data_IF_294801875311
#
_entry.id   IF_294801875311
#
_cell.length_a   1.000
_cell.length_b   1.000
_cell.length_c   1.000
_cell.angle_alpha   90.00
_cell.angle_beta   90.00
_cell.angle_gamma   90.00
#
_symmetry.space_group_name_H-M   'P 1'
#
loop_
_entity.id
_entity.type
_entity.pdbx_description
1 polymer ?
#
# COMPACT_ATOMS: atom_id res chain seq x y z
N UNK A 1 21.18 -12.65 27.96
CA UNK A 1 20.82 -11.37 27.63
C UNK A 1 18.97 -11.74 28.27
N UNK A 2 17.98 -10.81 28.62
CA UNK A 2 16.63 -11.11 29.30
C UNK A 2 15.88 -10.92 28.18
N UNK A 3 15.01 -12.24 27.78
CA UNK A 3 13.96 -12.28 26.42
C UNK A 3 13.48 -11.15 26.89
N UNK A 4 12.56 -10.31 27.40
CA UNK A 4 12.17 -8.81 27.31
C UNK A 4 12.83 -7.83 26.79
N UNK A 5 14.06 -8.33 26.81
CA UNK A 5 15.13 -6.59 26.27
C UNK A 5 15.21 -7.48 24.66
N UNK A 6 14.96 -8.58 24.48
CA UNK A 6 15.17 -8.95 22.71
C UNK A 6 13.85 -8.22 22.36
N UNK A 7 12.55 -8.81 22.89
CA UNK A 7 11.21 -8.64 22.48
C UNK A 7 11.35 -6.60 22.16
N UNK A 8 11.49 -6.30 23.02
CA UNK A 8 11.73 -4.84 23.26
C UNK A 8 12.85 -4.05 21.82
N UNK A 9 14.17 -4.65 21.91
CA UNK A 9 14.88 -4.44 20.70
C UNK A 9 13.86 -4.53 19.31
N UNK A 10 13.23 -5.42 19.22
CA UNK A 10 12.76 -6.03 18.11
C UNK A 10 11.67 -5.41 17.45
N UNK A 11 10.72 -4.87 19.12
CA UNK A 11 9.37 -3.79 18.51
C UNK A 11 10.05 -2.49 18.04
N UNK A 12 11.12 -2.03 18.71
CA UNK A 12 11.82 -0.80 18.47
C UNK A 12 12.23 -1.27 17.16
N UNK A 13 12.57 -2.08 16.08
CA UNK A 13 13.27 -2.00 15.21
C UNK A 13 12.29 -1.74 13.71
N UNK A 14 10.75 -2.48 14.67
CA UNK A 14 9.53 -2.57 13.86
C UNK A 14 8.85 -1.26 13.66
N UNK A 15 9.03 -0.74 14.84
CA UNK A 15 8.54 0.85 14.63
C UNK A 15 9.20 1.85 14.08
N UNK A 16 10.73 1.44 13.86
CA UNK A 16 11.27 2.51 13.09
C UNK A 16 11.11 2.06 11.89
N UNK A 17 11.20 0.85 11.10
CA UNK A 17 10.61 0.02 9.88
C UNK A 17 9.57 0.63 9.40
N UNK A 18 8.25 0.42 10.37
CA UNK A 18 7.34 1.14 9.55
C UNK A 18 7.23 3.26 9.69
N UNK A 19 7.65 3.74 10.61
CA UNK A 19 8.02 4.98 10.11
C UNK A 19 8.86 5.48 8.85
N UNK A 20 9.66 4.31 9.03
CA UNK A 20 10.80 4.47 7.38
C UNK A 20 9.43 4.27 6.03
N UNK A 21 9.05 3.33 6.49
CA UNK A 21 7.95 3.31 5.04
C UNK A 21 6.92 3.98 4.65
N UNK A 22 6.22 4.39 5.94
CA UNK A 22 4.97 5.43 5.83
C UNK A 22 5.54 6.46 5.09
N UNK A 23 7.13 7.12 5.51
CA UNK A 23 7.65 8.19 4.85
C UNK A 23 7.94 8.25 3.50
N UNK A 24 8.46 6.91 2.93
CA UNK A 24 8.44 6.52 1.41
C UNK A 24 7.46 6.71 1.02
N UNK A 25 6.31 5.69 1.65
CA UNK A 25 4.89 6.14 0.72
C UNK A 25 4.24 7.38 0.27
N UNK A 26 4.53 8.23 1.86
CA UNK A 26 3.87 9.45 1.37
C UNK A 26 4.73 10.49 0.50
N UNK A 27 5.72 9.87 0.09
CA UNK A 27 7.18 10.88 -0.46
C UNK A 27 6.51 9.98 -2.05
N UNK A 28 5.89 9.08 -2.51
CA UNK A 28 6.47 8.54 -3.34
C UNK A 28 5.27 8.85 -4.27
N UNK A 29 3.66 9.02 -3.05
CA UNK A 29 2.45 9.64 -3.62
C UNK A 29 2.86 10.83 -4.06
N UNK A 30 3.37 12.09 -3.39
CA UNK A 30 3.68 12.99 -3.78
C UNK A 30 4.02 13.56 -5.22
N UNK A 31 5.44 13.16 -5.39
CA UNK A 31 6.16 12.47 -6.15
C UNK A 31 5.58 11.85 -7.72
N UNK A 32 4.44 10.85 -7.53
CA UNK A 32 3.73 10.39 -8.92
C UNK A 32 2.67 10.95 -9.02
N UNK A 33 2.01 11.83 -7.87
CA UNK A 33 0.96 12.77 -8.30
C UNK A 33 1.94 14.07 -9.33
N UNK A 34 2.74 14.07 -8.86
CA UNK A 34 2.98 15.45 -9.54
C UNK A 34 3.81 15.74 -10.59
N UNK A 35 4.63 14.51 -11.24
CA UNK A 35 4.52 13.76 -12.35
C UNK A 35 3.37 12.99 -13.05
N UNK A 36 2.46 13.12 -12.38
CA UNK A 36 1.82 12.49 -13.39
C UNK A 36 0.41 14.37 -14.04
N UNK A 37 0.19 15.12 -13.18
CA UNK A 37 0.08 16.64 -13.73
C UNK A 37 0.57 17.03 -14.05
N UNK A 38 2.50 17.11 -14.43
CA UNK A 38 3.22 17.38 -15.30
C UNK A 38 3.28 16.55 -16.46
N UNK A 39 3.19 15.59 -16.52
CA UNK A 39 2.42 14.95 -18.00
C UNK A 39 1.20 15.37 -18.65
N UNK A 40 0.58 14.95 -17.67
CA UNK A 40 -1.40 15.64 -18.65
C UNK A 40 -0.74 17.09 -18.95
N UNK A 41 -0.33 18.22 -18.08
CA UNK A 41 -0.52 19.34 -18.67
C UNK A 41 0.30 19.69 -19.91
N UNK A 42 1.81 18.74 -20.05
CA UNK A 42 2.37 18.57 -21.17
C UNK A 42 1.83 18.15 -22.66
N UNK A 43 0.70 16.93 -22.55
CA UNK A 43 0.07 16.63 -23.09
C UNK A 43 -0.75 16.96 -24.17
N UNK A 44 -1.31 18.44 -23.04
CA UNK A 44 -2.00 19.60 -24.16
C UNK A 44 -1.06 20.65 -24.95
N UNK A 45 -0.03 20.46 -25.02
CA UNK A 45 0.92 20.73 -26.06
C UNK A 45 1.59 19.62 -26.94
N UNK A 46 2.12 18.27 -25.98
CA UNK A 46 2.39 17.08 -26.79
C UNK A 46 1.70 15.92 -26.99
N UNK A 47 0.72 15.78 -27.57
CA UNK A 47 0.26 14.13 -27.23
C UNK A 47 0.90 12.86 -27.03
N UNK A 48 2.17 13.19 -27.62
CA UNK A 48 3.24 12.21 -27.07
C UNK A 48 3.29 11.77 -25.84
N UNK A 49 3.38 12.99 -24.72
CA UNK A 49 3.61 13.04 -23.60
C UNK A 49 2.39 12.18 -22.61
N UNK A 50 1.37 11.54 -23.24
CA UNK A 50 0.24 10.42 -22.83
C UNK A 50 1.25 9.56 -22.66
N UNK A 51 1.54 8.74 -23.29
CA UNK A 51 2.39 7.50 -23.42
C UNK A 51 3.18 7.48 -22.30
N UNK A 52 3.80 8.38 -21.32
CA UNK A 52 3.96 7.89 -20.09
C UNK A 52 3.24 7.62 -18.84
N UNK A 53 2.07 8.41 -18.93
CA UNK A 53 1.11 8.40 -17.92
C UNK A 53 0.70 7.22 -17.31
N UNK A 54 0.14 5.90 -18.68
CA UNK A 54 0.17 4.69 -18.12
C UNK A 54 1.05 3.90 -17.36
N UNK A 55 2.33 3.86 -17.99
CA UNK A 55 3.44 3.25 -17.22
C UNK A 55 4.00 4.18 -15.73
N UNK A 56 3.56 5.32 -15.84
CA UNK A 56 3.91 6.02 -14.62
C UNK A 56 2.67 5.23 -13.20
N UNK A 57 1.23 5.09 -13.63
CA UNK A 57 0.29 4.72 -13.43
C UNK A 57 0.70 3.57 -12.43
N UNK A 58 1.12 2.45 -13.75
CA UNK A 58 1.22 1.24 -13.43
C UNK A 58 2.63 0.83 -12.58
N UNK A 59 3.71 1.69 -13.02
CA UNK A 59 4.66 1.40 -11.72
C UNK A 59 4.05 2.01 -10.79
N UNK A 60 3.71 3.16 -10.57
CA UNK A 60 3.35 4.01 -8.85
C UNK A 60 2.54 2.59 -8.46
N UNK A 61 1.64 2.66 -8.73
CA UNK A 61 0.58 1.09 -8.43
C UNK A 61 1.26 0.15 -7.50
N UNK A 62 2.26 -0.53 -8.19
CA UNK A 62 3.87 -1.87 -7.79
C UNK A 62 4.12 -1.21 -6.60
N UNK A 63 5.08 0.38 -6.73
CA UNK A 63 5.64 0.54 -6.06
C UNK A 63 5.04 1.10 -4.41
N UNK A 64 3.54 1.76 -4.42
CA UNK A 64 2.65 1.65 -3.46
C UNK A 64 2.27 0.64 -2.84
N UNK A 65 1.96 -0.81 -3.80
CA UNK A 65 1.93 -2.01 -3.04
C UNK A 65 2.77 -2.72 -2.22
N UNK A 66 4.52 -2.00 -2.73
CA UNK A 66 5.14 -2.54 -2.30
C UNK A 66 5.54 -2.29 -0.62
N UNK A 67 5.37 -0.67 -0.93
CA UNK A 67 5.50 -0.18 0.47
C UNK A 67 3.90 -0.22 1.36
N UNK A 68 2.77 -0.32 1.31
CA UNK A 68 1.60 -1.39 1.65
C UNK A 68 2.33 -2.41 2.48
N UNK A 69 2.52 -3.72 1.79
CA UNK A 69 3.05 -4.27 2.10
C UNK A 69 4.27 -4.43 3.49
N UNK A 70 4.74 -3.73 3.35
CA UNK A 70 6.15 -3.37 4.58
C UNK A 70 5.60 -3.08 5.89
N UNK A 71 3.74 -2.02 5.26
CA UNK A 71 3.24 -1.16 6.54
C UNK A 71 2.35 -2.43 7.18
N UNK A 72 1.72 -2.90 6.56
CA UNK A 72 0.99 -4.01 7.14
C UNK A 72 1.74 -4.95 7.76
N UNK A 73 2.92 -5.46 7.28
CA UNK A 73 3.71 -6.07 7.90
C UNK A 73 4.73 -5.54 9.43
N UNK A 74 4.72 -4.50 9.00
CA UNK A 74 5.59 -4.32 10.16
C UNK A 74 4.66 -3.91 11.69
N UNK A 75 3.75 -3.56 11.04
CA UNK A 75 2.31 -3.54 12.19
C UNK A 75 2.07 -4.72 12.46
N UNK A 76 1.80 -5.64 11.81
CA UNK A 76 1.20 -6.67 12.55
C UNK A 76 2.09 -7.37 13.48
N UNK A 77 3.60 -7.52 12.97
CA UNK A 77 4.37 -7.96 13.71
C UNK A 77 5.04 -7.07 15.07
N UNK A 78 4.58 -5.80 15.00
CA UNK A 78 4.31 -5.02 16.42
C UNK A 78 3.46 -5.02 17.37
N UNK A 79 2.62 -5.50 16.68
CA UNK A 79 1.17 -5.94 17.30
C UNK A 79 1.38 -7.78 18.11
N UNK A 80 1.98 -8.36 17.57
CA UNK A 80 2.09 -9.47 17.77
C UNK A 80 3.81 -9.72 18.97
N UNK A 81 4.40 -8.27 18.79
CA UNK A 81 5.48 -8.41 19.98
C UNK A 81 4.90 -7.61 21.14
N UNK A 82 3.89 -6.81 21.17
CA UNK A 82 3.19 -5.88 21.97
C UNK A 82 2.46 -7.16 23.23
N UNK A 83 1.59 -7.73 22.33
CA UNK A 83 0.66 -8.68 23.11
C UNK A 83 1.73 -9.64 23.94
N UNK A 84 2.66 -10.30 22.92
CA UNK A 84 3.52 -10.91 23.85
C UNK A 84 4.40 -10.66 25.02
N UNK A 85 4.75 -8.99 25.04
CA UNK A 85 5.24 -8.47 25.91
C UNK A 85 4.34 -8.07 27.14
N UNK A 86 2.70 -7.83 26.58
CA UNK A 86 2.28 -7.35 28.02
C UNK A 86 1.88 -9.12 28.71
N UNK A 87 1.51 -10.24 27.83
CA UNK A 87 1.91 -11.45 28.60
C UNK A 87 2.93 -11.53 29.79
N UNK A 88 3.97 -11.23 29.38
CA UNK A 88 5.27 -11.35 30.40
C UNK A 88 5.02 -10.73 31.33
N UNK A 89 4.47 -9.66 31.28
CA UNK A 89 4.75 -8.52 32.33
C UNK A 89 3.22 -8.30 33.51
N UNK A 90 2.51 -9.73 32.75
CA UNK A 90 0.95 -9.50 33.62
C UNK A 90 -0.15 -8.59 33.06
N UNK A 91 0.60 -6.92 32.38
CA UNK A 91 -0.27 -6.06 32.31
C UNK A 91 -0.24 -5.49 30.86
N UNK A 92 -1.64 -5.15 30.90
CA UNK A 92 -1.61 -4.75 29.50
C UNK A 92 -1.06 -3.01 29.30
N UNK A 93 0.03 -2.91 29.54
CA UNK A 93 0.87 -0.92 29.38
C UNK A 93 1.14 -1.47 28.00
N UNK A 94 1.47 -1.83 26.73
CA UNK A 94 1.61 -1.50 25.43
C UNK A 94 0.50 -1.90 24.85
N UNK A 95 0.20 -0.64 24.59
CA UNK A 95 -1.62 -0.87 23.60
C UNK A 95 -1.91 -0.09 22.42
N UNK A 96 -0.19 0.22 22.06
CA UNK A 96 -0.24 1.69 20.48
C UNK A 96 -1.28 0.63 19.56
N UNK A 97 -0.80 -0.66 18.99
CA UNK A 97 -1.86 -1.69 18.12
C UNK A 97 -3.20 -1.21 18.43
N UNK A 98 -3.78 -1.23 19.79
CA UNK A 98 -5.09 -0.57 20.13
C UNK A 98 -5.26 0.58 19.47
N UNK A 99 -4.37 1.68 19.83
CA UNK A 99 -5.32 3.09 19.25
C UNK A 99 -5.00 3.13 17.61
N UNK A 100 -4.07 2.61 17.77
CA UNK A 100 -3.75 2.78 15.65
C UNK A 100 -4.66 2.26 14.86
N UNK A 101 -5.59 0.78 15.61
CA UNK A 101 -6.59 0.00 14.83
C UNK A 101 -7.71 0.38 15.25
N UNK A 102 -7.54 1.72 16.21
CA UNK A 102 -9.40 2.31 16.53
C UNK A 102 -9.22 3.79 16.17
N UNK A 103 -7.87 4.31 15.58
CA UNK A 103 -8.05 5.63 14.89
C UNK A 103 -7.64 5.74 14.00
N UNK A 104 -6.54 5.27 13.53
CA UNK A 104 -5.62 5.50 12.09
C UNK A 104 -5.85 4.57 10.82
N UNK A 105 -6.31 3.14 11.58
CA UNK A 105 -6.62 2.16 10.40
C UNK A 105 -7.67 0.92 10.85
N UNK A 106 -8.19 1.09 10.95
CA UNK A 106 -9.40 0.05 11.05
C UNK A 106 -9.09 -0.69 10.43
N UNK A 107 -8.56 -2.03 11.15
CA UNK A 107 -8.70 -3.16 11.45
C UNK A 107 -9.48 -4.59 11.24
N UNK A 108 -10.73 -4.96 10.08
CA UNK A 108 -10.92 -5.75 10.11
C UNK A 108 -10.25 -7.36 10.16
N UNK A 109 -10.25 -8.15 10.86
CA UNK A 109 -9.88 -9.78 10.66
C UNK A 109 -8.10 -9.60 10.21
N UNK A 110 -7.35 -8.71 10.81
CA UNK A 110 -6.21 -8.47 10.29
C UNK A 110 -5.56 -7.98 9.35
N UNK A 111 -6.73 -7.38 8.31
CA UNK A 111 -6.84 -6.88 7.32
C UNK A 111 -7.46 -5.09 7.18
N UNK A 112 -6.10 -4.77 6.72
CA UNK A 112 -6.29 -3.21 6.21
C UNK A 112 -7.17 -2.64 5.59
N UNK A 113 -8.55 -2.70 6.09
CA UNK A 113 -9.27 -2.34 5.08
C UNK A 113 -9.11 -0.93 4.81
N UNK A 114 -8.36 -0.18 3.75
CA UNK A 114 -8.48 1.24 3.38
C UNK A 114 -9.07 1.78 2.83
N UNK A 115 -10.37 1.59 2.68
CA UNK A 115 -11.88 1.98 2.32
C UNK A 115 -13.20 1.38 3.22
N UNK A 116 -13.59 1.81 4.15
CA UNK A 116 -14.93 1.63 4.21
C UNK A 116 -15.17 2.71 4.46
N UNK A 117 -16.55 2.81 3.93
CA UNK A 117 -17.37 3.86 3.69
C UNK A 117 -18.24 3.65 5.06
N UNK A 118 -18.27 4.51 5.67
CA UNK A 118 -19.15 4.37 7.37
C UNK A 118 -18.89 4.56 8.17
N UNK A 119 -18.83 4.34 9.38
CA UNK A 119 -18.91 4.61 10.57
C UNK A 119 -17.33 4.75 10.59
N UNK A 120 -16.46 4.03 10.15
CA UNK A 120 -15.01 3.11 10.32
C UNK A 120 -14.75 4.43 9.69
N UNK A 121 -14.99 5.04 8.26
CA UNK A 121 -14.24 6.20 7.71
C UNK A 121 -12.69 6.95 8.61
N UNK A 122 -11.56 6.56 7.70
CA UNK A 122 -10.92 7.31 8.53
C UNK A 122 -9.76 8.54 7.18
N UNK A 123 -9.53 9.32 7.54
CA UNK A 123 -9.16 10.29 6.40
C UNK A 123 -7.59 9.86 6.11
N UNK A 124 -7.33 8.64 6.37
CA UNK A 124 -6.14 7.95 5.76
C UNK A 124 -7.01 6.94 4.75
N UNK A 125 -8.35 6.42 4.74
CA UNK A 125 -9.09 6.25 3.71
C UNK A 125 -9.26 6.68 3.18
N UNK A 126 -9.79 8.09 3.03
CA UNK A 126 -10.03 9.13 1.86
C UNK A 126 -8.64 9.32 1.09
N UNK A 127 -7.73 9.65 1.36
CA UNK A 127 -6.55 9.98 0.93
C UNK A 127 -6.08 8.61 0.01
N UNK A 128 -6.17 7.27 0.22
CA UNK A 128 -6.08 6.39 -0.85
C UNK A 128 -6.92 6.17 -1.36
N UNK A 129 -8.34 6.42 -1.39
CA UNK A 129 -9.01 6.03 -2.19
C UNK A 129 -9.21 7.01 -3.38
N UNK A 130 -8.94 8.53 -3.04
CA UNK A 130 -8.64 9.71 -3.81
C UNK A 130 -7.39 9.02 -4.99
N UNK A 131 -6.45 9.32 -4.52
CA UNK A 131 -5.23 8.77 -5.11
C UNK A 131 -5.43 7.55 -6.20
N UNK A 132 -6.26 6.15 -5.47
CA UNK A 132 -6.46 4.76 -6.35
C UNK A 132 -7.12 5.79 -7.68
N UNK A 133 -8.23 6.71 -7.23
CA UNK A 133 -8.88 7.12 -8.02
C UNK A 133 -8.06 7.97 -8.73
N UNK A 134 -7.61 9.26 -8.70
CA UNK A 134 -6.71 9.66 -9.62
C UNK A 134 -6.17 8.80 -10.80
N UNK A 135 -5.32 7.96 -10.29
CA UNK A 135 -4.36 7.22 -10.48
C UNK A 135 -5.30 6.03 -11.70
N UNK A 136 -6.55 5.74 -11.07
CA UNK A 136 -7.16 4.86 -12.35
C UNK A 136 -7.89 5.63 -13.50
N UNK A 137 -8.10 7.26 -13.04
CA UNK A 137 -8.86 8.00 -14.01
C UNK A 137 -7.81 8.40 -15.20
N UNK A 138 -6.64 8.79 -14.61
CA UNK A 138 -5.53 9.42 -15.34
C UNK A 138 -5.32 7.92 -16.60
N UNK A 139 -4.97 6.87 -16.21
CA UNK A 139 -4.71 5.42 -16.80
C UNK A 139 -6.36 5.10 -17.83
N UNK A 140 -6.89 5.64 -17.35
CA UNK A 140 -8.46 4.90 -18.48
C UNK A 140 -7.79 6.32 -19.66
N UNK A 141 -7.85 7.30 -18.88
CA UNK A 141 -7.89 8.91 -19.67
C UNK A 141 -6.59 8.53 -20.61
N UNK A 142 -5.67 8.45 -20.61
CA UNK A 142 -4.69 8.12 -21.47
C UNK A 142 -4.47 6.96 -22.46
N UNK A 143 -5.12 5.69 -21.81
CA UNK A 143 -5.29 4.56 -22.36
C UNK A 143 -6.32 5.28 -23.89
N UNK A 144 -7.64 5.69 -23.21
CA UNK A 144 -8.48 5.84 -24.27
C UNK A 144 -8.12 7.16 -25.49
N UNK A 145 -7.28 7.65 -25.00
CA UNK A 145 -6.68 8.48 -26.09
C UNK A 145 -5.63 8.30 -26.86
N UNK A 146 -4.56 7.21 -26.18
CA UNK A 146 -4.28 6.51 -27.84
C UNK A 146 -4.67 5.35 -28.34
N UNK A 147 -5.78 5.05 -27.54
CA UNK A 147 -6.41 4.09 -28.73
C UNK A 147 -7.40 5.06 -29.96
N UNK A 148 -7.35 6.39 -29.61
CA UNK A 148 -8.36 7.58 -30.28
C UNK A 148 -7.38 7.49 -31.69
N UNK A 149 -6.39 7.63 -31.09
CA UNK A 149 -4.89 8.66 -32.06
C UNK A 149 -4.58 7.17 -33.04
N UNK A 150 -4.44 5.96 -32.73
CA UNK A 150 -4.61 4.79 -33.49
C UNK A 150 -3.02 4.52 -33.36
N UNK A 151 -2.58 4.84 -31.81
CA UNK A 151 -1.45 4.57 -31.57
C UNK A 151 -1.17 3.04 -31.74
N UNK A 152 0.65 3.17 -31.79
CA UNK A 152 1.21 1.36 -32.64
C UNK A 152 1.10 0.37 -31.69
N UNK A 153 -0.23 -0.57 -32.42
CA UNK A 153 -1.17 -1.74 -31.55
C UNK A 153 0.21 -2.70 -30.70
N UNK A 154 1.33 -2.43 -30.77
CA UNK A 154 2.45 -3.23 -30.13
C UNK A 154 2.60 -2.88 -28.73
N UNK A 155 2.81 -1.49 -28.20
CA UNK A 155 2.39 -0.60 -27.43
C UNK A 155 1.22 -0.56 -26.79
N UNK A 156 0.09 -1.05 -27.02
CA UNK A 156 -0.91 -1.02 -26.52
C UNK A 156 -1.41 -1.97 -25.91
N UNK A 157 -0.67 -3.37 -26.57
CA UNK A 157 -0.70 -4.80 -25.89
C UNK A 157 0.69 -5.18 -25.17
N UNK A 158 2.08 -4.89 -25.41
CA UNK A 158 2.45 -4.11 -23.85
C UNK A 158 1.90 -3.79 -22.73
N UNK A 159 1.52 -2.83 -22.81
CA UNK A 159 0.68 -1.75 -21.51
C UNK A 159 -0.56 -3.33 -21.38
N UNK A 160 -1.49 -3.60 -22.33
CA UNK A 160 -2.52 -4.35 -21.77
C UNK A 160 -1.90 -6.11 -20.86
N UNK A 161 -0.74 -5.96 -21.46
CA UNK A 161 0.09 -7.90 -20.54
C UNK A 161 0.46 -7.13 -19.62
N UNK A 162 1.31 -5.99 -19.33
CA UNK A 162 2.01 -5.57 -18.02
C UNK A 162 0.40 -5.18 -16.83
N UNK A 163 -0.55 -4.62 -17.23
CA UNK A 163 -1.55 -4.26 -16.28
C UNK A 163 -2.15 -5.44 -16.17
N UNK A 164 -2.54 -7.01 -17.19
CA UNK A 164 -2.67 -7.83 -16.39
C UNK A 164 -1.93 -8.38 -15.61
N UNK A 165 -0.76 -8.87 -15.55
CA UNK A 165 0.28 -9.41 -14.78
C UNK A 165 0.20 -8.54 -13.38
N UNK A 166 -0.07 -6.97 -13.64
CA UNK A 166 -0.31 -5.73 -12.36
C UNK A 166 -1.66 -6.68 -11.20
N UNK A 167 -2.15 -6.47 -11.89
CA UNK A 167 -3.99 -7.29 -11.56
C UNK A 167 -4.13 -8.22 -10.69
N UNK A 168 -3.25 -9.02 -11.57
CA UNK A 168 -3.43 -10.36 -11.22
C UNK A 168 -2.61 -11.48 -9.99
N UNK A 169 -1.48 -10.17 -10.19
CA UNK A 169 -0.49 -10.09 -8.38
C UNK A 169 -0.98 -9.53 -7.59
N UNK A 170 -1.99 -8.42 -7.51
CA UNK A 170 -2.47 -7.71 -7.19
C UNK A 170 -3.22 -8.23 -5.84
N UNK A 171 -4.35 -9.11 -6.85
CA UNK A 171 -5.56 -9.60 -6.56
C UNK A 171 -5.24 -11.23 -5.57
N UNK A 172 -3.73 -11.45 -6.37
CA UNK A 172 -3.72 -12.78 -5.47
C UNK A 172 -2.79 -12.84 -4.51
N UNK A 173 -2.49 -11.54 -3.90
CA UNK A 173 -1.50 -11.15 -2.75
C UNK A 173 -2.35 -10.65 -1.90
N UNK A 174 -2.92 -9.42 -2.81
CA UNK A 174 -3.94 -8.54 -0.96
C UNK A 174 -5.01 -9.05 -1.26
N UNK A 175 -5.88 -8.70 -2.14
CA UNK A 175 -7.49 -9.21 -1.92
C UNK A 175 -7.55 -10.83 -1.61
N UNK A 176 -7.08 -12.06 -1.87
CA UNK A 176 -6.83 -13.32 -1.71
C UNK A 176 -6.20 -13.49 -0.17
N UNK A 177 -5.32 -12.63 0.41
CA UNK A 177 -4.84 -12.72 1.34
C UNK A 177 -3.74 -13.89 1.73
N UNK A 178 -3.03 -13.80 0.52
CA UNK A 178 -2.07 -14.93 0.45
C UNK A 178 -0.12 -14.48 1.16
N UNK A 179 -0.64 -13.06 1.08
CA UNK A 179 0.31 -12.41 1.89
C UNK A 179 0.28 -12.75 3.10
N UNK A 180 -1.01 -12.27 3.97
CA UNK A 180 -1.19 -12.49 4.95
C UNK A 180 -1.58 -13.95 6.22
N UNK A 181 -1.64 -14.73 4.99
CA UNK A 181 -1.21 -16.23 5.70
C UNK A 181 -0.09 -16.74 5.28
N UNK A 182 0.52 -16.17 4.72
CA UNK A 182 1.79 -16.81 4.96
C UNK A 182 2.50 -16.08 6.15
N UNK A 183 2.25 -15.10 6.96
CA UNK A 183 2.53 -14.23 8.13
C UNK A 183 1.49 -14.70 9.42
N UNK A 184 0.48 -15.39 9.45
CA UNK A 184 -0.08 -15.56 10.43
C UNK A 184 0.66 -17.07 10.32
N UNK A 185 1.05 -18.24 9.19
CA UNK A 185 1.68 -19.24 9.29
C UNK A 185 2.73 -19.12 10.35
N UNK A 186 3.56 -18.05 10.72
CA UNK A 186 4.84 -17.93 10.73
C UNK A 186 4.49 -17.64 12.48
N UNK A 187 3.53 -16.61 12.61
CA UNK A 187 3.30 -16.15 14.16
C UNK A 187 2.58 -17.34 14.88
N UNK A 188 1.51 -18.47 14.00
CA UNK A 188 1.60 -19.57 15.04
C UNK A 188 2.63 -20.16 14.96
N UNK A 189 3.98 -20.74 14.26
CA UNK A 189 4.54 -21.51 15.10
C UNK A 189 5.43 -20.37 16.02
N UNK A 190 5.15 -19.29 16.19
CA UNK A 190 6.15 -18.92 17.60
C UNK A 190 5.46 -18.59 18.63
N UNK A 191 4.32 -19.04 18.59
CA UNK A 191 2.89 -18.33 19.69
C UNK A 191 3.55 -19.62 21.29
#
# INVERSE_FOLDING_TARGET
>A
MNELNILNSQLNRMRQMNNFYHKQFLIDIRFLFFLTVIFLYLSAINIYALLIIPVISLFGSVLLAFHAHYLIFSRNYSQFLEEKINKINGNEILIAHKLENSYLFPIQDRKIVVAKLGKEFTWFGFVTLFITFFGISTYIYALRELIILKYEVIYLIFLLLITLVTLFFGIWWFLLGNGEKKLEKVFYEYR
#
